data_IF_514065005111
#
_entry.id   IF_514065005111
#
_cell.length_a   1.000
_cell.length_b   1.000
_cell.length_c   1.000
_cell.angle_alpha   90.00
_cell.angle_beta   90.00
_cell.angle_gamma   90.00
#
_symmetry.space_group_name_H-M   'P 1'
#
loop_
_entity.id
_entity.type
_entity.pdbx_description
1 polymer ?
#
# COMPACT_ATOMS: atom_id res chain seq x y z
N UNK A 1 4.54 8.66 10.76
CA UNK A 1 3.48 9.78 10.31
C UNK A 1 2.52 8.54 10.37
N UNK A 2 1.79 7.70 9.90
CA UNK A 2 0.53 7.03 9.69
C UNK A 2 -0.09 6.82 11.48
N UNK A 3 1.05 6.28 12.27
CA UNK A 3 0.76 6.34 13.43
C UNK A 3 0.22 7.87 13.99
N UNK A 4 0.77 8.82 13.79
CA UNK A 4 0.27 9.93 14.51
C UNK A 4 -0.79 10.36 14.04
N UNK A 5 -1.24 10.81 12.39
CA UNK A 5 -2.04 10.79 12.40
C UNK A 5 -3.36 9.78 12.70
N UNK A 6 -3.33 8.43 13.04
CA UNK A 6 -4.46 7.48 13.42
C UNK A 6 -4.74 8.56 14.67
N UNK A 7 -4.22 8.36 15.77
CA UNK A 7 -3.69 8.83 17.21
C UNK A 7 -4.59 10.48 16.73
N UNK A 8 -4.15 11.53 16.69
CA UNK A 8 -5.33 12.39 16.04
C UNK A 8 -6.39 12.26 15.34
N UNK A 9 -7.09 11.21 14.72
CA UNK A 9 -8.02 10.99 14.44
C UNK A 9 -9.19 10.52 15.46
N UNK A 10 -8.70 9.07 16.50
CA UNK A 10 -9.64 8.76 17.38
C UNK A 10 -8.86 8.48 18.85
N UNK A 11 -9.97 8.57 19.38
CA UNK A 11 -9.65 8.45 20.91
C UNK A 11 -9.84 7.35 21.38
N UNK A 12 -9.04 6.66 22.42
CA UNK A 12 -9.25 5.66 23.00
C UNK A 12 -10.56 5.07 23.00
N UNK A 13 -10.69 3.71 22.90
CA UNK A 13 -12.44 3.19 22.98
C UNK A 13 -13.64 3.66 21.31
N UNK A 14 -12.85 4.24 20.47
CA UNK A 14 -13.50 5.07 19.70
C UNK A 14 -12.76 4.00 18.25
N UNK A 15 -13.90 3.80 17.38
CA UNK A 15 -13.23 2.37 16.51
C UNK A 15 -12.60 3.66 14.83
N UNK A 16 -12.52 2.75 14.33
CA UNK A 16 -11.64 3.37 12.87
C UNK A 16 -11.91 2.32 11.72
N UNK A 17 -12.57 2.25 10.74
CA UNK A 17 -12.94 1.42 9.82
C UNK A 17 -11.59 1.58 8.53
N UNK A 18 -10.80 0.36 8.35
CA UNK A 18 -10.06 0.55 7.38
C UNK A 18 -9.76 -1.00 6.72
N UNK A 19 -9.44 -1.20 5.16
CA UNK A 19 -9.31 -2.36 4.12
C UNK A 19 -8.10 -3.36 4.92
N UNK A 20 -8.16 -3.81 4.81
CA UNK A 20 -7.39 -5.37 5.68
C UNK A 20 -6.19 -5.29 4.45
N UNK A 21 -5.66 -5.11 3.54
CA UNK A 21 -4.35 -4.43 3.18
C UNK A 21 -3.57 -3.49 3.21
N UNK A 22 -3.99 -2.80 4.71
CA UNK A 22 -3.12 -1.97 5.01
C UNK A 22 -2.08 -1.74 5.74
N UNK A 23 -1.16 -1.26 5.95
CA UNK A 23 -0.04 -0.97 6.64
C UNK A 23 -0.07 -1.69 8.09
N UNK A 24 0.66 -2.66 8.28
CA UNK A 24 0.53 -2.67 9.98
C UNK A 24 0.54 -2.11 10.82
N UNK A 25 1.37 -0.88 10.39
CA UNK A 25 1.74 0.85 11.48
C UNK A 25 -0.08 1.12 11.56
N UNK A 26 -0.58 1.04 11.23
CA UNK A 26 -2.62 1.24 11.69
C UNK A 26 -2.43 0.58 12.58
N UNK A 27 -2.63 -0.93 12.62
CA UNK A 27 -3.11 -1.82 13.24
C UNK A 27 -2.58 -1.51 14.84
N UNK A 28 -0.67 -1.26 14.40
CA UNK A 28 -0.30 -0.92 15.61
C UNK A 28 -0.57 0.91 15.97
N UNK A 29 -0.78 1.18 15.73
CA UNK A 29 -1.53 2.86 16.19
C UNK A 29 -2.90 2.57 17.11
N UNK A 30 -3.63 1.78 16.89
CA UNK A 30 -4.67 1.29 17.18
C UNK A 30 -4.43 0.45 18.84
N UNK A 31 -3.12 -0.19 18.75
CA UNK A 31 -3.10 -0.47 20.19
C UNK A 31 -2.03 0.33 20.84
N UNK A 32 -1.31 1.26 20.58
CA UNK A 32 -1.46 2.22 20.79
C UNK A 32 -2.14 3.14 21.70
N UNK A 33 -3.05 3.65 20.49
CA UNK A 33 -3.91 3.99 21.06
C UNK A 33 -5.51 3.97 22.04
N UNK A 34 -5.49 2.51 22.17
CA UNK A 34 -6.60 1.88 22.92
C UNK A 34 -7.82 2.57 21.97
N UNK A 35 -7.52 2.12 20.59
CA UNK A 35 -8.47 2.29 19.01
C UNK A 35 -9.05 0.96 18.89
N UNK A 36 -10.15 0.67 18.50
CA UNK A 36 -10.45 -0.64 17.85
C UNK A 36 -10.72 -0.54 16.21
N UNK A 37 -9.62 -1.19 15.58
CA UNK A 37 -9.53 -1.28 14.16
C UNK A 37 -10.85 -2.25 13.39
N UNK A 38 -11.70 -1.84 12.63
CA UNK A 38 -12.26 -2.67 11.78
C UNK A 38 -12.20 -2.61 10.64
N UNK A 39 -11.60 -4.05 10.30
CA UNK A 39 -11.35 -4.54 9.07
C UNK A 39 -12.25 -5.16 8.10
N UNK A 40 -12.35 -4.37 7.15
CA UNK A 40 -12.91 -4.63 5.96
C UNK A 40 -12.13 -5.57 4.60
N UNK A 41 -12.67 -6.76 4.26
CA UNK A 41 -12.24 -7.31 2.98
C UNK A 41 -12.32 -6.34 1.53
N UNK A 42 -10.91 -6.09 0.77
CA UNK A 42 -10.89 -5.88 -0.39
C UNK A 42 -10.96 -7.13 -1.57
N UNK A 43 -11.59 -6.38 -2.64
CA UNK A 43 -11.26 -7.72 -4.05
C UNK A 43 -10.56 -8.51 -3.61
N UNK A 44 -10.56 -9.65 -3.64
CA UNK A 44 -9.32 -10.62 -4.34
C UNK A 44 -9.10 -11.09 -5.85
N UNK A 45 -8.06 -11.25 -6.15
CA UNK A 45 -7.75 -11.47 -7.62
C UNK A 45 -7.31 -13.21 -7.50
N UNK A 46 -8.02 -13.68 -7.93
CA UNK A 46 -7.84 -15.64 -7.57
C UNK A 46 -7.26 -16.12 -8.84
N UNK A 47 -6.94 -15.03 -9.98
CA UNK A 47 -5.92 -15.58 -10.97
C UNK A 47 -4.38 -15.52 -10.79
N UNK A 48 -4.30 -14.47 -9.51
CA UNK A 48 -3.16 -13.91 -9.42
C UNK A 48 -2.60 -13.72 -7.58
N UNK A 49 -3.46 -13.98 -6.90
CA UNK A 49 -3.12 -14.71 -5.47
C UNK A 49 -3.03 -13.09 -4.93
N UNK A 50 -3.70 -11.78 -5.04
CA UNK A 50 -3.13 -10.78 -4.13
C UNK A 50 -4.85 -9.89 -4.45
N UNK A 51 -4.52 -8.82 -3.99
CA UNK A 51 -5.77 -7.85 -3.56
C UNK A 51 -6.04 -6.78 -4.73
N UNK A 52 -7.07 -6.39 -4.95
CA UNK A 52 -7.24 -4.80 -6.01
C UNK A 52 -7.60 -3.98 -5.35
N UNK A 53 -7.95 -3.39 -5.76
CA UNK A 53 -8.81 -2.11 -5.62
C UNK A 53 -10.11 -2.12 -5.55
N UNK A 54 -11.16 -1.31 -4.43
CA UNK A 54 -12.77 -1.21 -4.54
C UNK A 54 -13.00 0.03 -5.03
N UNK A 55 -14.11 -0.18 -5.31
CA UNK A 55 -15.12 1.17 -5.55
C UNK A 55 -16.09 1.41 -5.07
N UNK A 56 -16.91 2.68 -4.48
CA UNK A 56 -18.01 3.18 -3.64
C UNK A 56 -18.77 2.46 -3.33
N UNK A 57 -19.67 1.16 -4.42
CA UNK A 57 -20.37 0.43 -3.75
C UNK A 57 -19.58 -0.27 -2.73
N UNK A 58 -18.15 -1.18 -2.56
CA UNK A 58 -17.67 -2.04 -1.97
C UNK A 58 -17.74 -1.21 -0.41
N UNK A 59 -17.24 -0.17 -0.72
CA UNK A 59 -17.16 1.18 0.40
C UNK A 59 -18.45 1.20 1.38
N UNK A 60 -19.35 1.56 0.82
CA UNK A 60 -20.86 1.68 1.16
C UNK A 60 -21.54 0.92 1.92
N UNK A 61 -21.37 -0.58 1.13
CA UNK A 61 -21.45 -2.08 2.29
C UNK A 61 -20.80 -1.92 3.35
N UNK A 62 -19.46 -1.79 3.16
CA UNK A 62 -18.41 -2.06 4.26
C UNK A 62 -19.10 -1.36 5.35
N UNK A 63 -19.14 -0.10 5.31
CA UNK A 63 -19.17 1.47 6.02
C UNK A 63 -20.83 0.79 6.81
N UNK A 64 -21.94 0.42 5.75
CA UNK A 64 -23.25 -0.20 6.54
C UNK A 64 -22.55 -1.47 7.70
N UNK A 65 -22.31 -2.48 7.41
CA UNK A 65 -21.86 -3.16 7.94
C UNK A 65 -21.03 -2.94 9.12
N UNK A 66 -20.39 -1.94 9.05
CA UNK A 66 -19.32 -1.44 10.39
C UNK A 66 -20.09 -0.90 11.62
N UNK A 67 -21.40 -0.12 11.05
CA UNK A 67 -22.45 0.75 11.68
C UNK A 67 -23.42 -0.21 12.23
N UNK A 68 -23.88 -1.60 11.84
CA UNK A 68 -24.10 -2.67 12.43
C UNK A 68 -23.33 -2.72 13.56
N UNK A 69 -22.38 -2.98 13.92
CA UNK A 69 -21.76 -3.36 15.00
C UNK A 69 -21.82 -2.59 15.78
N UNK A 70 -22.48 -1.50 16.06
CA UNK A 70 -22.46 -0.33 17.12
C UNK A 70 -21.26 0.84 17.71
N UNK A 71 -20.43 0.26 17.23
CA UNK A 71 -18.77 1.17 17.35
C UNK A 71 -19.30 2.58 17.07
N UNK A 72 -18.70 3.46 17.71
CA UNK A 72 -18.17 5.02 17.44
C UNK A 72 -17.41 4.70 16.22
N UNK A 73 -17.10 4.90 15.10
CA UNK A 73 -16.84 5.54 14.20
C UNK A 73 -15.94 6.67 13.95
N UNK A 74 -14.54 6.67 14.21
CA UNK A 74 -14.00 7.69 14.56
C UNK A 74 -13.40 8.57 13.29
N UNK A 75 -13.39 7.49 12.40
CA UNK A 75 -12.02 8.12 10.97
C UNK A 75 -12.57 6.42 9.97
N UNK A 76 -12.03 7.05 8.46
CA UNK A 76 -12.10 5.58 7.80
C UNK A 76 -10.54 6.10 7.33
N UNK A 77 -9.67 4.94 6.85
CA UNK A 77 -8.66 4.75 6.40
C UNK A 77 -8.79 4.48 5.26
N UNK A 78 -7.71 4.30 4.11
CA UNK A 78 -7.83 4.19 2.71
C UNK A 78 -6.61 4.06 2.58
N UNK A 79 -6.19 3.10 1.36
CA UNK A 79 -4.73 2.88 0.50
C UNK A 79 -4.86 3.06 -0.23
N UNK A 80 -3.85 3.85 -1.42
CA UNK A 80 -3.39 4.68 -2.73
C UNK A 80 -2.55 5.04 -3.13
N UNK A 81 -2.08 4.47 -4.21
CA UNK A 81 -2.33 3.43 -5.05
C UNK A 81 -2.19 2.31 -3.85
N UNK A 82 -2.30 0.86 -4.53
CA UNK A 82 -1.95 0.05 -4.00
C UNK A 82 -0.48 -0.54 -4.04
N UNK A 83 -0.12 -1.22 -3.13
CA UNK A 83 1.68 -2.11 -3.45
C UNK A 83 1.96 -2.46 -5.07
N UNK A 84 0.89 -2.75 -5.46
CA UNK A 84 1.13 -3.08 -7.11
C UNK A 84 0.25 -2.13 -7.76
N UNK A 85 0.50 -0.88 -7.48
CA UNK A 85 -0.18 0.22 -8.79
C UNK A 85 -1.21 0.32 -8.88
N UNK A 86 -2.02 -0.47 -8.26
CA UNK A 86 -3.39 -0.38 -9.05
C UNK A 86 -3.82 1.08 -7.97
N UNK A 87 -4.75 1.79 -8.74
CA UNK A 87 -5.52 2.97 -7.84
C UNK A 87 -6.81 2.88 -8.20
N UNK A 88 -7.42 3.40 -7.06
CA UNK A 88 -9.33 3.97 -7.02
C UNK A 88 -9.81 4.95 -7.34
N UNK A 89 -10.90 4.78 -7.77
CA UNK A 89 -11.90 6.27 -8.14
C UNK A 89 -11.72 7.27 -6.66
N UNK A 90 -10.71 7.38 -6.36
CA UNK A 90 -10.82 8.27 -5.17
C UNK A 90 -11.54 9.42 -4.77
N UNK A 91 -12.04 10.54 -5.22
CA UNK A 91 -13.20 11.22 -5.45
C UNK A 91 -14.44 10.83 -4.97
N UNK A 92 -14.86 9.64 -5.61
CA UNK A 92 -16.11 8.59 -5.45
C UNK A 92 -16.44 8.52 -3.56
N UNK A 93 -15.02 7.68 -3.25
CA UNK A 93 -14.76 6.94 -1.96
C UNK A 93 -14.28 8.12 -1.17
N UNK A 94 -14.11 9.39 -1.37
CA UNK A 94 -14.19 10.17 -0.56
C UNK A 94 -15.29 10.89 0.19
N UNK A 95 -15.86 11.24 -1.13
CA UNK A 95 -17.32 12.32 -1.20
C UNK A 95 -17.94 11.34 -0.43
N UNK A 96 -18.24 9.57 -0.34
CA UNK A 96 -19.03 9.17 0.46
C UNK A 96 -18.32 8.53 1.56
N UNK A 97 -17.27 8.92 2.33
CA UNK A 97 -16.87 8.80 3.83
C UNK A 97 -17.19 10.25 4.17
N UNK A 98 -17.03 11.19 3.56
CA UNK A 98 -17.40 12.81 3.94
C UNK A 98 -19.16 12.78 4.21
N UNK A 99 -19.81 11.86 3.65
CA UNK A 99 -21.34 11.66 3.50
C UNK A 99 -21.60 11.33 4.83
N UNK A 100 -20.94 10.47 5.20
CA UNK A 100 -21.46 10.10 6.85
C UNK A 100 -20.69 10.70 7.96
N UNK A 101 -20.30 12.07 7.37
CA UNK A 101 -19.21 13.40 8.40
C UNK A 101 -17.83 12.86 8.63
N UNK A 102 -17.89 11.66 8.47
CA UNK A 102 -16.49 10.58 8.67
C UNK A 102 -15.28 11.66 8.61
N UNK A 103 -14.01 11.59 9.25
CA UNK A 103 -12.77 12.56 8.32
C UNK A 103 -11.92 11.10 7.68
N UNK A 104 -10.98 10.91 6.57
CA UNK A 104 -10.63 10.50 5.50
C UNK A 104 -8.97 10.50 6.15
N UNK A 105 -8.12 9.58 6.04
CA UNK A 105 -6.90 9.12 6.20
C UNK A 105 -6.24 8.59 5.15
N UNK A 106 -5.36 8.57 4.35
CA UNK A 106 -4.86 8.12 3.37
C UNK A 106 -3.22 7.74 3.17
N UNK A 107 -3.32 6.30 3.11
CA UNK A 107 -1.70 6.19 2.90
C UNK A 107 -1.87 6.24 1.64
N UNK A 108 -0.77 6.89 1.32
CA UNK A 108 -0.17 7.16 -0.16
C UNK A 108 1.47 7.41 -0.51
N UNK A 109 1.71 6.39 0.41
CA UNK A 109 3.57 6.24 0.37
C UNK A 109 3.91 5.47 -0.50
N UNK A 110 2.87 5.33 -1.42
CA UNK A 110 3.70 4.58 -3.38
C UNK A 110 3.35 5.57 -3.89
N UNK A 111 2.85 6.50 -3.77
CA UNK A 111 1.85 7.37 -4.76
C UNK A 111 2.69 8.87 -4.51
N UNK A 112 4.23 8.97 -3.83
CA UNK A 112 4.14 10.56 -3.62
C UNK A 112 4.42 11.20 -4.76
N UNK A 113 4.82 10.61 -6.02
CA UNK A 113 4.80 11.85 -7.02
C UNK A 113 3.91 11.97 -8.17
N UNK A 114 2.71 11.59 -7.42
CA UNK A 114 1.53 11.67 -7.96
C UNK A 114 0.85 12.84 -7.88
N UNK A 115 1.46 13.58 -6.58
CA UNK A 115 1.02 15.41 -5.91
C UNK A 115 1.54 16.08 -6.75
N UNK A 116 2.52 15.68 -7.55
CA UNK A 116 3.17 16.76 -8.45
C UNK A 116 1.81 16.55 -9.91
N UNK A 117 0.78 16.28 -10.37
CA UNK A 117 -0.22 15.96 -10.55
C UNK A 117 0.51 16.57 -12.72
N UNK A 118 1.80 16.17 -12.69
CA UNK A 118 2.69 16.34 -13.63
C UNK A 118 1.96 15.72 -15.38
N UNK A 119 0.90 14.95 -15.05
CA UNK A 119 0.40 13.95 -16.27
C UNK A 119 -0.94 14.21 -15.68
N UNK A 120 -2.17 14.10 -16.60
CA UNK A 120 -3.42 14.10 -16.89
C UNK A 120 -3.44 12.54 -17.17
N UNK A 121 -2.80 11.70 -17.56
CA UNK A 121 -2.72 10.25 -17.37
C UNK A 121 -2.63 9.67 -16.40
N UNK A 122 -2.08 10.33 -15.33
CA UNK A 122 -1.71 9.64 -14.18
C UNK A 122 -2.41 9.79 -13.45
N UNK A 123 -2.74 8.95 -12.12
CA UNK A 123 -3.65 9.11 -11.01
C UNK A 123 -3.20 10.48 -10.17
N UNK A 124 -4.09 11.08 -9.85
CA UNK A 124 -4.23 12.04 -8.81
C UNK A 124 -3.74 12.08 -7.58
N UNK A 125 -3.35 12.35 -6.50
CA UNK A 125 -3.15 12.41 -5.26
C UNK A 125 -4.83 12.54 -4.83
N UNK A 126 -5.05 11.68 -3.40
CA UNK A 126 -5.99 12.21 -2.84
C UNK A 126 -6.03 13.27 -2.05
N UNK A 127 -5.61 14.35 -1.95
CA UNK A 127 -5.19 15.36 -1.90
C UNK A 127 -6.50 16.62 -3.20
N UNK A 128 -6.06 16.19 -4.19
CA UNK A 128 -7.05 16.69 -5.45
C UNK A 128 -8.58 16.51 -4.67
N UNK A 129 -9.04 15.16 -4.01
CA UNK A 129 -10.02 15.24 -4.09
C UNK A 129 -10.56 15.43 -2.47
N UNK A 130 -9.95 15.67 -1.65
CA UNK A 130 -10.07 16.56 -0.09
C UNK A 130 -10.63 15.69 0.69
N UNK A 131 -9.41 14.71 0.85
CA UNK A 131 -8.98 13.84 2.09
C UNK A 131 -8.21 14.69 2.93
N UNK A 132 -8.66 14.00 4.30
CA UNK A 132 -8.21 15.66 5.40
C UNK A 132 -6.97 15.12 5.51
N UNK A 133 -6.36 14.12 5.35
CA UNK A 133 -5.11 14.01 6.40
C UNK A 133 -4.49 12.44 4.80
N UNK A 134 -3.40 12.87 4.78
CA UNK A 134 -2.46 12.05 3.42
C UNK A 134 -1.04 11.99 4.07
N UNK A 135 -0.75 10.44 3.90
CA UNK A 135 0.74 10.19 4.10
C UNK A 135 1.38 9.82 3.06
N UNK A 136 2.33 10.63 2.57
CA UNK A 136 3.47 10.56 1.63
C UNK A 136 4.64 9.62 2.14
N UNK A 137 5.89 8.57 1.40
CA UNK A 137 7.20 7.92 1.75
C UNK A 137 8.02 8.92 0.76
N UNK A 138 7.80 9.65 1.21
CA UNK A 138 9.67 10.00 0.26
C UNK A 138 10.23 9.67 -0.18
N UNK A 139 11.22 8.57 0.84
CA UNK A 139 12.04 7.26 0.23
C UNK A 139 11.74 6.14 -0.79
N UNK A 140 10.12 6.18 -1.13
CA UNK A 140 9.69 5.36 -1.95
C UNK A 140 9.48 5.68 -3.08
N UNK A 141 8.36 6.84 -3.39
CA UNK A 141 8.32 7.27 -4.77
C UNK A 141 8.33 8.57 -4.95
N UNK A 142 9.81 9.37 -4.15
CA UNK A 142 10.56 10.67 -4.46
C UNK A 142 11.98 10.12 -4.17
N UNK A 143 12.61 11.44 -4.53
CA UNK A 143 14.07 11.70 -4.06
C UNK A 143 14.74 11.89 -3.49
N UNK A 144 13.72 11.17 -2.05
CA UNK A 144 14.10 11.63 -0.34
C UNK A 144 14.62 10.29 0.13
N UNK A 145 15.39 10.72 1.53
CA UNK A 145 16.58 9.88 1.83
C UNK A 145 15.51 8.84 2.76
N UNK A 146 16.31 7.55 2.96
CA UNK A 146 14.96 6.57 3.53
C UNK A 146 14.65 7.04 4.90
N UNK A 147 13.79 6.83 5.53
CA UNK A 147 13.10 7.83 6.54
C UNK A 147 12.67 8.83 6.74
N UNK A 148 12.67 9.29 5.02
CA UNK A 148 11.83 10.83 4.74
C UNK A 148 10.39 10.42 4.70
N UNK A 149 9.29 11.57 5.14
CA UNK A 149 7.69 10.99 5.02
C UNK A 149 7.04 12.50 5.03
N UNK A 150 6.30 12.90 4.52
CA UNK A 150 5.38 13.99 4.69
C UNK A 150 4.14 13.66 5.26
N UNK A 151 3.58 14.54 5.81
CA UNK A 151 1.70 14.21 6.08
C UNK A 151 1.21 15.18 5.38
N UNK A 152 0.10 15.87 4.64
CA UNK A 152 -0.53 16.85 4.50
C UNK A 152 -1.61 16.44 5.10
N UNK A 153 -2.31 17.62 5.93
CA UNK A 153 -3.65 17.99 6.45
C UNK A 153 -4.32 19.40 5.79
N UNK A 154 -5.22 19.20 5.40
CA UNK A 154 -6.46 20.30 4.56
C UNK A 154 -7.78 20.14 5.37
N UNK A 155 -8.76 20.29 5.14
CA UNK A 155 -10.18 21.17 5.72
C UNK A 155 -10.43 21.34 7.08
N UNK A 156 -11.27 20.66 7.54
CA UNK A 156 -11.61 21.45 8.97
C UNK A 156 -12.04 20.04 10.12
N UNK A 157 -11.94 18.89 9.34
CA UNK A 157 -12.65 17.53 10.02
C UNK A 157 -11.70 17.30 11.05
N UNK A 158 -10.41 17.54 11.07
CA UNK A 158 -9.45 17.13 11.57
C UNK A 158 -8.48 17.74 12.55
N UNK A 159 -8.54 18.34 14.02
CA UNK A 159 -7.89 19.80 14.34
C UNK A 159 -6.50 19.52 14.43
N UNK A 160 -5.82 20.32 14.09
CA UNK A 160 -4.15 20.67 13.65
C UNK A 160 -3.69 20.95 15.48
N UNK A 161 -4.29 20.53 15.83
CA UNK A 161 -3.38 20.54 17.31
C UNK A 161 -3.77 19.52 18.05
N UNK A 162 -4.39 18.34 17.39
CA UNK A 162 -4.35 16.77 17.65
C UNK A 162 -2.82 16.57 17.17
N UNK A 163 -2.91 16.88 15.61
CA UNK A 163 -1.77 16.64 14.51
C UNK A 163 -0.85 16.75 15.40
N UNK A 164 -0.31 18.02 15.84
CA UNK A 164 0.77 18.47 16.27
C UNK A 164 1.05 17.21 17.81
N UNK A 165 0.35 17.75 18.66
CA UNK A 165 0.84 16.62 19.43
C UNK A 165 0.51 15.19 19.73
N UNK A 166 0.33 14.21 18.57
CA UNK A 166 0.65 12.90 18.24
C UNK A 166 1.63 12.78 17.23
N UNK A 167 2.00 14.20 16.94
CA UNK A 167 3.65 14.42 16.08
C UNK A 167 4.73 14.34 17.21
N UNK A 168 4.69 15.03 17.88
CA UNK A 168 5.11 15.44 19.62
C UNK A 168 5.71 13.84 19.92
N UNK A 169 3.95 13.33 20.13
CA UNK A 169 4.07 12.36 20.85
C UNK A 169 5.12 11.07 20.44
N UNK A 170 5.18 10.53 19.17
CA UNK A 170 6.06 9.52 18.38
C UNK A 170 7.09 9.93 17.56
N UNK A 171 7.82 11.53 17.38
CA UNK A 171 8.73 11.68 16.77
C UNK A 171 9.93 12.01 18.36
N UNK A 172 10.97 12.16 17.57
CA UNK A 172 12.19 11.87 18.13
C UNK A 172 11.94 13.40 18.38
N UNK A 173 13.11 13.70 19.87
CA UNK A 173 13.28 15.24 20.29
C UNK A 173 14.41 15.64 19.41
N UNK A 174 14.98 15.38 19.15
CA UNK A 174 16.22 15.07 17.94
C UNK A 174 15.93 15.37 16.70
N UNK A 175 15.18 15.92 15.88
CA UNK A 175 15.07 15.55 14.63
C UNK A 175 16.36 16.12 13.60
N UNK A 176 16.68 14.67 12.87
CA UNK A 176 17.34 15.07 11.87
C UNK A 176 17.87 16.09 10.57
N UNK A 177 18.56 17.17 11.19
CA UNK A 177 18.68 18.28 10.14
C UNK A 177 18.64 18.08 8.61
N UNK A 178 19.64 16.50 8.62
CA UNK A 178 20.28 16.61 6.82
C UNK A 178 18.49 15.60 6.34
N UNK A 179 17.49 14.44 7.45
CA UNK A 179 16.16 14.18 6.93
C UNK A 179 15.25 15.48 6.66
N UNK A 180 14.98 16.60 7.38
CA UNK A 180 14.39 17.48 6.90
C UNK A 180 14.60 18.13 5.98
N UNK A 181 16.09 18.55 5.82
CA UNK A 181 16.14 19.24 4.02
C UNK A 181 16.34 18.12 2.97
N UNK A 182 16.47 17.10 3.09
CA UNK A 182 15.97 15.80 1.87
C UNK A 182 14.58 15.79 2.48
N UNK A 183 13.94 16.12 3.02
CA UNK A 183 12.31 16.47 2.84
C UNK A 183 12.15 17.08 2.12
N UNK A 184 12.20 18.49 2.39
CA UNK A 184 11.89 19.87 1.63
C UNK A 184 12.67 19.59 -0.02
N UNK A 185 13.96 19.39 0.02
CA UNK A 185 14.84 18.93 -1.38
C UNK A 185 13.94 18.15 -2.22
N UNK A 186 13.20 16.84 -1.67
CA UNK A 186 12.25 16.18 -2.73
C UNK A 186 10.89 16.72 -3.12
N UNK A 187 10.43 17.14 -2.31
CA UNK A 187 9.44 18.00 -2.57
C UNK A 187 9.24 19.43 -3.64
N UNK A 188 10.79 19.79 -3.62
CA UNK A 188 10.60 20.91 -4.22
C UNK A 188 11.28 20.51 -5.41
N UNK A 189 12.10 19.16 -5.76
CA UNK A 189 12.46 18.37 -7.02
C UNK A 189 10.68 18.14 -7.58
N UNK A 190 9.47 17.73 -7.34
CA UNK A 190 8.86 17.11 -7.30
C UNK A 190 7.57 18.05 -8.43
N UNK A 191 7.69 19.73 -7.95
CA UNK A 191 7.66 20.96 -8.43
C UNK A 191 8.13 21.88 -9.34
N UNK A 192 9.40 21.63 -9.14
CA UNK A 192 10.21 22.48 -10.12
C UNK A 192 10.24 22.02 -11.46
N UNK A 193 10.49 22.60 -12.71
CA UNK A 193 10.88 22.58 -13.71
C UNK A 193 11.72 21.31 -14.32
N UNK A 194 12.40 21.32 -13.36
CA UNK A 194 14.13 20.53 -13.74
C UNK A 194 13.42 19.17 -13.35
N UNK A 195 12.85 19.20 -12.10
CA UNK A 195 12.35 17.73 -11.57
C UNK A 195 11.18 17.26 -12.22
N UNK A 196 10.15 18.30 -12.28
CA UNK A 196 8.98 17.33 -13.66
C UNK A 196 9.50 17.44 -14.33
N UNK A 197 10.36 17.74 -15.59
CA UNK A 197 11.23 17.23 -16.33
C UNK A 197 11.94 15.82 -16.77
N UNK A 198 12.50 15.48 -15.47
CA UNK A 198 13.44 14.30 -14.97
C UNK A 198 12.45 13.50 -14.60
N UNK A 199 11.21 13.76 -14.18
CA UNK A 199 9.99 12.48 -13.42
C UNK A 199 9.40 12.53 -14.94
N UNK A 200 8.88 13.07 -15.61
CA UNK A 200 8.45 12.69 -17.19
C UNK A 200 9.11 11.94 -17.89
N UNK A 201 10.81 11.96 -18.14
CA UNK A 201 11.78 10.98 -18.68
C UNK A 201 11.38 9.84 -18.09
N UNK A 202 11.98 9.66 -16.98
CA UNK A 202 11.37 8.13 -16.68
C UNK A 202 10.43 7.71 -16.60
N UNK A 203 9.16 8.38 -16.90
CA UNK A 203 8.10 7.83 -16.45
C UNK A 203 7.62 6.99 -18.08
N UNK A 204 8.03 8.25 -19.18
CA UNK A 204 8.06 7.59 -20.78
C UNK A 204 9.15 6.08 -21.07
N UNK A 205 10.50 6.55 -20.08
CA UNK A 205 11.39 5.31 -19.95
C UNK A 205 10.33 3.95 -19.79
N UNK A 206 10.37 3.91 -18.27
CA UNK A 206 9.31 3.03 -17.97
C UNK A 206 7.72 2.70 -19.00
N UNK A 207 6.89 3.37 -19.51
CA UNK A 207 6.48 3.09 -20.52
C UNK A 207 7.24 2.52 -21.79
N UNK A 208 7.75 2.88 -21.88
CA UNK A 208 8.56 2.27 -23.22
C UNK A 208 9.38 0.74 -22.74
N UNK A 209 9.49 0.53 -22.07
CA UNK A 209 10.24 -0.83 -20.94
C UNK A 209 9.29 -1.47 -21.11
N UNK A 210 7.79 -1.20 -20.75
CA UNK A 210 6.49 -1.59 -20.59
C UNK A 210 6.24 -2.18 -21.57
N UNK A 211 5.53 -1.42 -22.83
CA UNK A 211 5.71 -1.50 -24.15
C UNK A 211 6.60 -2.34 -24.75
N UNK A 212 8.00 -2.36 -24.33
CA UNK A 212 8.70 -3.36 -25.32
C UNK A 212 8.52 -4.73 -24.49
N UNK A 213 8.54 -5.15 -23.24
CA UNK A 213 8.26 -6.31 -22.41
C UNK A 213 7.02 -7.23 -23.09
N UNK A 214 5.67 -6.58 -23.15
CA UNK A 214 4.82 -6.73 -23.75
C UNK A 214 4.99 -7.03 -25.13
N UNK A 215 5.71 -6.94 -26.33
CA UNK A 215 5.93 -6.85 -27.31
C UNK A 215 7.14 -8.12 -27.47
N UNK A 216 7.31 -8.64 -26.40
CA UNK A 216 8.08 -9.77 -26.09
C UNK A 216 7.11 -11.11 -25.51
N UNK A 217 6.01 -10.88 -25.43
CA UNK A 217 5.10 -11.97 -24.58
C UNK A 217 5.71 -12.04 -23.45
N UNK A 218 6.22 -11.07 -22.68
CA UNK A 218 6.06 -11.14 -20.99
C UNK A 218 4.96 -11.04 -20.68
N UNK A 219 4.26 -12.13 -19.57
CA UNK A 219 2.85 -11.62 -19.37
C UNK A 219 2.76 -10.85 -18.26
N UNK A 220 2.89 -9.02 -18.77
CA UNK A 220 2.56 -8.22 -17.67
C UNK A 220 1.09 -8.40 -17.20
N UNK A 221 0.40 -7.68 -16.32
CA UNK A 221 -0.24 -7.17 -15.81
C UNK A 221 -0.76 -5.63 -15.57
N UNK A 222 -1.77 -4.97 -16.19
CA UNK A 222 -1.99 -3.74 -16.03
C UNK A 222 -2.40 -3.19 -14.89
N UNK A 223 -1.70 -1.57 -14.43
CA UNK A 223 -2.01 -1.30 -13.70
C UNK A 223 -1.84 0.49 -13.80
N UNK A 224 -2.17 0.88 -12.82
CA UNK A 224 -2.49 2.62 -12.89
C UNK A 224 -1.10 3.30 -12.43
N UNK A 225 0.04 2.71 -12.22
CA UNK A 225 1.16 3.13 -12.17
C UNK A 225 2.35 3.03 -12.75
N UNK A 226 2.78 3.75 -13.94
CA UNK A 226 3.85 3.48 -14.51
C UNK A 226 4.96 2.54 -14.02
N UNK A 227 5.43 3.23 -13.09
CA UNK A 227 6.71 2.81 -11.97
C UNK A 227 6.65 1.79 -11.66
N UNK A 228 5.51 0.70 -11.71
CA UNK A 228 4.84 -0.58 -11.39
C UNK A 228 5.27 -1.30 -12.79
N UNK A 229 5.64 -2.44 -12.24
CA UNK A 229 5.19 -3.64 -13.71
C UNK A 229 5.57 -4.59 -12.46
N UNK A 230 4.12 -5.38 -13.10
CA UNK A 230 3.57 -6.57 -12.42
C UNK A 230 3.92 -7.85 -13.50
N UNK A 231 4.49 -8.81 -13.48
CA UNK A 231 4.68 -9.66 -13.89
C UNK A 231 4.00 -11.02 -13.26
N UNK A 232 3.03 -11.46 -14.27
CA UNK A 232 2.16 -12.39 -14.11
C UNK A 232 2.49 -13.97 -13.86
N UNK A 233 3.42 -14.11 -12.84
CA UNK A 233 3.89 -16.14 -13.00
C UNK A 233 2.98 -17.22 -12.89
N UNK A 234 2.01 -16.91 -12.74
CA UNK A 234 0.96 -17.87 -12.84
C UNK A 234 0.24 -18.30 -13.69
N UNK A 235 0.26 -17.31 -14.97
CA UNK A 235 -0.04 -17.67 -16.09
C UNK A 235 0.70 -18.58 -17.05
N UNK A 236 1.91 -18.83 -16.02
CA UNK A 236 2.94 -19.81 -16.65
C UNK A 236 2.78 -21.07 -15.70
N UNK A 237 2.29 -21.02 -14.92
CA UNK A 237 2.20 -22.57 -13.92
C UNK A 237 3.53 -21.96 -12.67
N UNK A 238 3.80 -21.04 -12.46
CA UNK A 238 4.89 -20.62 -12.43
C UNK A 238 4.79 -19.61 -10.80
N UNK A 239 5.30 -20.21 -9.58
CA UNK A 239 5.03 -19.37 -8.09
C UNK A 239 6.01 -18.00 -8.80
N UNK A 240 5.46 -16.95 -8.05
CA UNK A 240 6.03 -15.13 -8.00
C UNK A 240 6.99 -15.64 -7.33
N UNK A 241 7.59 -16.49 -6.02
CA UNK A 241 8.30 -16.66 -5.15
C UNK A 241 9.57 -17.08 -5.65
N UNK A 242 9.42 -18.72 -6.61
CA UNK A 242 10.00 -19.10 -6.99
C UNK A 242 10.53 -18.50 -8.30
N UNK A 243 9.91 -17.96 -8.86
CA UNK A 243 10.38 -17.02 -10.03
C UNK A 243 11.53 -15.72 -9.62
N UNK A 244 11.00 -15.07 -8.59
CA UNK A 244 12.12 -14.23 -8.40
C UNK A 244 13.17 -14.43 -7.06
N UNK A 245 13.74 -15.78 -6.75
CA UNK A 245 15.01 -16.54 -6.33
C UNK A 245 15.36 -16.09 -7.41
N UNK A 246 15.34 -16.64 -8.59
CA UNK A 246 15.64 -16.81 -10.10
C UNK A 246 16.24 -15.50 -10.47
N UNK A 247 15.59 -14.41 -10.43
CA UNK A 247 15.52 -13.41 -10.71
C UNK A 247 17.10 -12.61 -9.75
N UNK A 248 16.62 -13.03 -8.59
CA UNK A 248 17.61 -12.36 -7.94
C UNK A 248 18.86 -13.27 -8.10
N UNK A 249 19.49 -14.21 -8.78
CA UNK A 249 20.19 -14.73 -8.63
C UNK A 249 21.10 -14.41 -10.34
N UNK A 250 20.06 -13.72 -10.96
CA UNK A 250 20.80 -13.32 -12.14
C UNK A 250 20.86 -11.40 -11.85
N UNK A 251 20.67 -11.00 -10.53
CA UNK A 251 20.72 -9.55 -10.09
C UNK A 251 19.50 -9.07 -10.91
N UNK A 252 18.47 -9.23 -11.13
CA UNK A 252 17.39 -8.32 -11.02
C UNK A 252 16.40 -8.75 -10.22
N UNK A 253 16.16 -7.90 -8.97
CA UNK A 253 15.18 -8.17 -7.67
C UNK A 253 14.04 -7.17 -7.57
N UNK A 254 13.47 -8.15 -7.54
CA UNK A 254 11.75 -7.86 -7.64
C UNK A 254 11.39 -7.11 -6.07
N UNK A 255 10.79 -6.59 -6.29
CA UNK A 255 10.15 -5.49 -4.75
C UNK A 255 8.98 -6.30 -4.11
N UNK A 256 8.02 -6.91 -4.50
CA UNK A 256 7.38 -7.71 -4.07
C UNK A 256 7.04 -8.91 -4.91
N UNK A 257 7.46 -10.69 -4.34
CA UNK A 257 7.15 -11.87 -4.75
C UNK A 257 5.72 -11.82 -3.89
N UNK A 258 4.51 -12.08 -5.03
CA UNK A 258 3.40 -12.87 -4.32
C UNK A 258 3.60 -13.92 -4.92
N UNK A 259 2.18 -15.11 -4.57
CA UNK A 259 1.98 -16.36 -5.32
C UNK A 259 2.05 -16.72 -6.66
N UNK A 260 1.50 -15.33 -7.57
CA UNK A 260 1.26 -15.43 -8.79
C UNK A 260 1.48 -14.56 -9.32
N UNK A 261 2.69 -13.56 -8.56
CA UNK A 261 3.03 -12.11 -9.55
C UNK A 261 4.16 -11.87 -8.58
N UNK A 262 4.84 -11.14 -9.41
CA UNK A 262 6.48 -10.01 -8.59
C UNK A 262 5.98 -9.07 -9.66
N UNK A 263 6.13 -7.71 -8.43
CA UNK A 263 6.05 -6.36 -7.98
C UNK A 263 7.41 -6.20 -8.42
N UNK A 264 7.46 -5.09 -9.53
CA UNK A 264 9.05 -4.53 -9.81
C UNK A 264 8.83 -3.12 -9.39
N UNK A 265 9.84 -2.21 -8.94
CA UNK A 265 9.43 -0.43 -8.53
C UNK A 265 9.95 -0.27 -9.70
N UNK A 266 10.12 0.63 -10.14
CA UNK A 266 11.12 1.46 -11.06
C UNK A 266 11.37 2.69 -10.13
N UNK A 267 12.80 3.09 -10.45
CA UNK A 267 12.79 4.29 -9.80
C UNK A 267 13.47 5.31 -10.51
N UNK A 268 13.69 6.08 -10.20
CA UNK A 268 14.02 7.46 -10.77
C UNK A 268 15.63 7.08 -11.63
N UNK A 269 16.29 6.40 -11.50
CA UNK A 269 17.42 5.89 -12.20
C UNK A 269 17.05 5.34 -14.06
N UNK A 270 17.96 5.79 -14.16
CA UNK A 270 17.79 5.37 -15.87
C UNK A 270 17.49 3.79 -16.33
N UNK A 271 16.40 3.35 -17.23
CA UNK A 271 16.32 1.70 -17.26
C UNK A 271 16.75 1.24 -18.50
N UNK A 272 17.78 2.17 -18.79
CA UNK A 272 18.13 1.55 -20.61
C UNK A 272 19.16 0.09 -20.07
N UNK A 273 18.70 -0.54 -21.60
CA UNK A 273 19.48 -1.83 -21.47
C UNK A 273 18.46 -3.04 -20.04
N UNK A 274 17.72 -2.69 -19.21
CA UNK A 274 17.00 -3.11 -18.75
C UNK A 274 16.13 -4.42 -19.25
N UNK A 275 15.51 -3.94 -20.61
CA UNK A 275 14.00 -4.95 -21.13
C UNK A 275 14.77 -6.03 -21.68
N UNK A 276 15.63 -5.88 -22.78
CA UNK A 276 16.60 -6.96 -23.40
C UNK A 276 17.23 -8.18 -22.10
N UNK A 277 17.68 -7.04 -20.91
CA UNK A 277 18.03 -8.73 -19.98
C UNK A 277 17.07 -9.11 -19.64
N UNK A 278 15.91 -8.47 -19.02
CA UNK A 278 14.55 -9.05 -18.47
C UNK A 278 13.93 -10.02 -19.21
N UNK A 279 13.64 -9.89 -20.63
CA UNK A 279 13.44 -10.51 -21.73
C UNK A 279 14.10 -12.30 -21.55
N UNK A 280 15.37 -11.70 -21.54
CA UNK A 280 16.35 -13.12 -21.73
C UNK A 280 16.16 -14.00 -20.61
N UNK A 281 16.32 -13.13 -19.34
CA UNK A 281 16.48 -14.19 -18.11
C UNK A 281 14.78 -14.87 -17.63
N UNK A 282 13.83 -14.10 -18.53
CA UNK A 282 12.36 -14.31 -18.30
C UNK A 282 12.54 -16.02 -18.89
N UNK A 283 13.05 -15.90 -20.48
CA UNK A 283 12.84 -16.85 -20.97
C UNK A 283 13.64 -18.16 -20.96
N UNK A 284 14.98 -17.73 -20.61
CA UNK A 284 15.64 -18.97 -19.58
C UNK A 284 14.93 -19.00 -18.11
N UNK A 285 14.00 -18.88 -17.44
CA UNK A 285 13.12 -19.37 -16.46
C UNK A 285 11.76 -20.19 -16.82
N UNK A 286 11.77 -19.79 -18.00
CA UNK A 286 10.24 -20.18 -18.51
C UNK A 286 10.73 -21.47 -19.12
N UNK A 287 11.90 -21.59 -20.38
CA UNK A 287 12.25 -22.86 -20.95
C UNK A 287 12.94 -23.94 -19.90
N UNK A 288 12.96 -23.63 -18.22
CA UNK A 288 13.82 -24.32 -17.49
C UNK A 288 12.90 -24.92 -16.49
N UNK A 289 11.51 -24.09 -16.03
CA UNK A 289 10.57 -24.34 -15.43
C UNK A 289 9.40 -24.69 -15.65
N UNK A 290 9.00 -24.86 -17.08
CA UNK A 290 7.90 -25.03 -17.49
C UNK A 290 7.16 -26.40 -16.93
N UNK A 291 5.88 -26.07 -16.18
CA UNK A 291 5.63 -27.08 -15.89
C UNK A 291 4.01 -27.31 -16.64
N UNK A 292 3.70 -28.84 -17.52
CA UNK A 292 2.25 -28.48 -17.91
C UNK A 292 1.14 -27.55 -17.31
N UNK A 293 0.81 -26.44 -17.81
CA UNK A 293 0.17 -25.31 -17.10
C UNK A 293 -1.15 -26.18 -16.30
N UNK A 294 -0.79 -25.95 -15.29
CA UNK A 294 -2.10 -25.60 -14.05
C UNK A 294 -2.27 -23.88 -14.21
N UNK A 295 -3.44 -23.38 -14.47
CA UNK A 295 -4.10 -22.35 -14.15
C UNK A 295 -3.84 -22.70 -12.77
N UNK A 296 -3.32 -21.72 -11.99
CA UNK A 296 -3.44 -21.54 -10.14
C UNK A 296 -4.47 -20.83 -10.11
N UNK A 297 -5.68 -21.24 -9.53
CA UNK A 297 -6.47 -20.25 -8.85
C UNK A 297 -6.21 -20.34 -7.38
N UNK A 298 -5.76 -19.10 -7.02
CA UNK A 298 -5.42 -19.17 -5.40
C UNK A 298 -6.93 -19.07 -4.78
N UNK A 299 -6.90 -19.82 -3.75
CA UNK A 299 -8.39 -19.40 -2.97
C UNK A 299 -8.05 -18.11 -2.01
N UNK A 300 -9.30 -17.28 -2.28
CA UNK A 300 -9.52 -16.54 -1.09
C UNK A 300 -9.41 -16.82 0.00
N UNK A 301 -8.84 -15.82 1.32
CA UNK A 301 -8.85 -16.39 2.63
C UNK A 301 -10.44 -16.25 2.92
N UNK A 302 -11.04 -16.56 4.07
CA UNK A 302 -12.05 -16.60 4.51
C UNK A 302 -12.57 -15.55 5.65
N UNK A 303 -12.68 -14.45 4.72
CA UNK A 303 -12.31 -13.30 5.59
C UNK A 303 -14.01 -12.50 5.80
N UNK A 304 -14.45 -12.42 6.69
CA UNK A 304 -15.91 -11.17 6.57
C UNK A 304 -15.47 -10.29 5.88
N UNK A 305 -16.93 -9.50 5.19
CA UNK A 305 -16.60 -7.83 4.54
C UNK A 305 -16.27 -7.16 6.14
N UNK A 306 -16.97 -7.35 7.22
CA UNK A 306 -16.37 -6.75 8.52
C UNK A 306 -16.03 -7.23 9.44
N UNK A 307 -15.04 -7.62 10.01
CA UNK A 307 -15.00 -8.38 11.23
C UNK A 307 -14.98 -7.44 12.37
N UNK A 308 -15.66 -8.79 13.25
CA UNK A 308 -15.67 -7.95 14.45
C UNK A 308 -14.26 -7.13 15.05
N UNK A 309 -14.78 -6.31 15.71
CA UNK A 309 -13.62 -5.34 16.30
C UNK A 309 -13.31 -6.15 17.18
N UNK A 310 -11.89 -6.37 17.74
CA UNK A 310 -11.08 -6.89 18.58
C UNK A 310 -10.31 -5.53 19.33
N UNK A 311 -10.10 -5.65 20.45
CA UNK A 311 -9.44 -4.36 21.10
C UNK A 311 -7.82 -4.78 21.08
N UNK A 312 -6.91 -4.75 20.33
CA UNK A 312 -5.80 -5.15 20.33
C UNK A 312 -4.78 -4.83 21.58
N UNK A 313 -4.98 -3.42 22.26
CA UNK A 313 -4.36 -3.08 23.40
C UNK A 313 -4.68 -3.64 25.27
N UNK A 314 -6.21 -4.82 24.45
CA UNK A 314 -6.33 -5.43 26.12
C UNK A 314 -5.20 -6.80 25.86
N UNK A 315 -4.68 -6.92 24.28
CA UNK A 315 -3.64 -8.25 24.41
C UNK A 315 -2.55 -7.96 24.45
N UNK A 316 -1.87 -6.46 24.80
CA UNK A 316 -0.63 -6.65 25.12
C UNK A 316 -0.03 -6.48 26.60
N UNK A 317 0.51 -7.44 26.52
CA UNK A 317 1.40 -7.73 28.07
C UNK A 317 0.78 -8.78 28.59
N UNK A 318 -0.66 -9.07 28.08
CA UNK A 318 -1.03 -10.60 28.44
C UNK A 318 0.16 -11.54 28.06
N UNK A 319 0.01 -13.15 29.30
CA UNK A 319 0.81 -13.93 28.84
C UNK A 319 0.43 -15.03 27.80
N UNK A 320 1.36 -15.35 27.36
CA UNK A 320 1.15 -16.27 26.15
C UNK A 320 1.87 -17.90 25.67
N UNK A 321 1.51 -18.47 25.14
CA UNK A 321 2.17 -19.82 24.76
C UNK A 321 2.77 -20.06 23.65
N UNK A 322 3.42 -20.71 23.18
CA UNK A 322 3.71 -21.62 22.02
C UNK A 322 3.25 -22.62 21.59
N UNK A 323 2.21 -22.61 20.55
CA UNK A 323 1.75 -23.89 20.13
C UNK A 323 2.15 -24.14 19.02
N UNK A 324 1.91 -25.19 18.25
CA UNK A 324 1.93 -25.48 16.85
C UNK A 324 0.81 -25.19 15.82
N UNK A 325 1.26 -24.51 14.61
CA UNK A 325 -0.45 -24.20 13.93
C UNK A 325 -1.36 -25.20 13.87
N UNK A 326 -1.35 -26.29 13.63
CA UNK A 326 -2.69 -27.05 14.06
C UNK A 326 -3.55 -26.97 15.32
N UNK A 327 -2.72 -26.43 16.63
CA UNK A 327 -3.32 -26.28 17.65
C UNK A 327 -3.51 -24.55 18.21
N UNK A 328 -3.29 -23.84 16.51
CA UNK A 328 -3.90 -22.68 16.81
C UNK A 328 -5.09 -22.27 16.47
N UNK A 329 -5.82 -23.24 15.77
CA UNK A 329 -7.50 -23.16 15.69
C UNK A 329 -8.47 -22.24 16.77
N UNK A 330 -8.81 -21.42 16.41
CA UNK A 330 -9.81 -20.54 18.00
C UNK A 330 -8.96 -19.83 18.66
N UNK A 331 -7.30 -19.59 18.52
CA UNK A 331 -6.82 -18.94 19.14
C UNK A 331 -6.94 -17.59 19.06
N UNK A 332 -6.65 -16.71 20.05
CA UNK A 332 -6.18 -14.87 19.60
C UNK A 332 -4.39 -14.89 19.38
N UNK A 333 -3.74 -14.78 18.06
CA UNK A 333 -2.53 -14.57 17.91
C UNK A 333 -2.28 -13.37 18.46
N UNK A 334 -0.97 -13.37 19.57
CA UNK A 334 -0.35 -12.26 20.54
C UNK A 334 0.62 -11.45 19.48
N UNK A 335 0.55 -12.04 18.40
CA UNK A 335 1.99 -11.40 17.64
C UNK A 335 1.39 -11.36 15.70
N UNK A 336 1.27 -9.99 15.32
CA UNK A 336 0.52 -9.71 14.17
C UNK A 336 1.38 -10.91 12.94
N UNK A 337 0.23 -11.20 12.28
CA UNK A 337 1.14 -12.15 11.40
C UNK A 337 1.25 -11.20 10.06
N UNK A 338 2.44 -10.96 9.90
CA UNK A 338 2.70 -10.14 8.46
C UNK A 338 3.49 -10.47 7.87
N UNK A 339 3.32 -10.99 6.50
CA UNK A 339 4.45 -11.47 5.91
C UNK A 339 5.38 -10.71 4.83
N UNK A 340 6.11 -10.40 4.92
CA UNK A 340 7.40 -9.39 4.68
C UNK A 340 7.41 -9.38 3.34
N UNK A 341 7.44 -8.37 2.02
CA UNK A 341 7.19 -7.16 2.65
C UNK A 341 5.61 -7.53 1.88
N UNK A 342 4.14 -6.68 1.91
CA UNK A 342 5.09 -5.18 2.54
C UNK A 342 4.08 -4.98 3.75
N UNK A 343 4.12 -5.58 4.89
CA UNK A 343 3.69 -5.14 6.02
C UNK A 343 2.40 -5.03 5.98
N UNK A 344 1.59 -6.34 5.23
CA UNK A 344 0.11 -5.86 5.28
C UNK A 344 0.13 -6.98 6.27
N UNK A 345 -0.78 -6.94 7.45
CA UNK A 345 -1.39 -7.96 8.29
C UNK A 345 -2.21 -9.34 7.74
N UNK A 346 -2.03 -10.65 7.86
CA UNK A 346 -3.19 -11.29 7.59
C UNK A 346 -4.22 -11.33 8.48
#
# INVERSE_FOLDING_TARGET
LLQSSLLALARPGQAVLMPRNIHKSCIQACMFGGVMPILFDVPFLSDRGHASTFDRRWLQRAIRNAQELEEDIAAVVLVNPTYQGYSAEMESLIREIHSHSLPVLVDEAHGTYLISQLRPDLPKSSLSFGADLVVHSLHKSAPGLVQSAVLWSQGDKVDPFKIERSIELLQTSSPSSLLIASCESSINELFDSKGQKKLNTRIEEAKSLTDFLISKDVPLLNNSDPLRIILHTSKFGLSGIEVDEKFIKKRIIGELAEPGTITFCLGFSSHKGLGKRFVRIWNEIVKTSYRKQKLYSFTRPPFNIVSKPFKPCSSWGLDYEKVNLKDSIGRISVEMVCPYPPGIPL
#
